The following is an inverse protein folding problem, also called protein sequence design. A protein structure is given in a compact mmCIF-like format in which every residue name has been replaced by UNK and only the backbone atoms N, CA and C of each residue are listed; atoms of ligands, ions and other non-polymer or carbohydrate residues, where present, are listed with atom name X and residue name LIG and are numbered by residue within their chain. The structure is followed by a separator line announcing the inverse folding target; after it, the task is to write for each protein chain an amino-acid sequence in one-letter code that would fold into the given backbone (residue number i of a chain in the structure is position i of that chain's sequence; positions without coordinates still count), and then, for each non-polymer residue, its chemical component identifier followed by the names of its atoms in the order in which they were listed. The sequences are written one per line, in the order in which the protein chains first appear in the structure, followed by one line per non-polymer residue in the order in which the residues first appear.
data_IF_021882384066
#
_entry.id   IF_021882384066
#
_cell.length_a   1.000
_cell.length_b   1.000
_cell.length_c   1.000
_cell.angle_alpha   90.00
_cell.angle_beta   90.00
_cell.angle_gamma   90.00
#
_symmetry.space_group_name_H-M   'P 1'
#
loop_
_entity.id
_entity.type
_entity.pdbx_description
1 polymer ?
#
# COMPACT_ATOMS: atom_id res chain seq x y z
N UNK A 1 -4.09 -22.64 0.83
CA UNK A 1 -5.49 -22.30 0.99
C UNK A 1 -5.80 -20.86 1.93
N UNK A 2 -5.22 -20.06 1.80
CA UNK A 2 -5.36 -18.70 2.12
C UNK A 2 -6.68 -18.24 1.88
N UNK A 3 -7.38 -17.43 3.46
CA UNK A 3 -8.99 -17.52 3.91
C UNK A 3 -9.16 -16.28 2.77
N UNK A 4 -10.37 -15.74 1.94
CA UNK A 4 -10.62 -14.67 1.30
C UNK A 4 -10.25 -13.52 2.15
N UNK A 5 -9.61 -13.26 3.44
CA UNK A 5 -9.39 -11.96 3.58
C UNK A 5 -7.95 -12.08 4.41
N UNK A 6 -7.17 -12.99 4.28
CA UNK A 6 -5.63 -12.88 4.70
C UNK A 6 -4.68 -12.22 3.93
N UNK A 7 -3.92 -11.07 4.15
CA UNK A 7 -2.85 -10.59 3.43
C UNK A 7 -1.69 -11.28 3.68
N UNK A 8 -0.68 -11.63 3.04
CA UNK A 8 0.60 -11.81 3.45
C UNK A 8 1.71 -11.16 2.63
N UNK A 9 3.06 -11.30 3.37
CA UNK A 9 4.12 -10.81 2.59
C UNK A 9 4.87 -11.59 1.94
N UNK A 10 5.52 -11.52 0.82
CA UNK A 10 6.46 -12.49 0.44
C UNK A 10 8.20 -12.21 0.31
N UNK A 11 8.91 -12.40 1.05
CA UNK A 11 10.03 -12.06 0.92
C UNK A 11 10.67 -12.78 -0.45
N UNK A 12 11.50 -12.27 -1.18
CA UNK A 12 12.22 -12.75 -2.22
C UNK A 12 13.79 -12.34 -1.64
N UNK A 13 14.15 -14.07 -1.68
CA UNK A 13 15.87 -14.24 -1.86
C UNK A 13 16.42 -14.67 -2.47
N UNK A 14 17.58 -13.47 -3.08
CA UNK A 14 18.26 -13.44 -4.46
C UNK A 14 19.80 -14.30 -3.73
N UNK A 15 20.36 -14.98 -4.32
CA UNK A 15 21.67 -15.65 -4.46
C UNK A 15 22.31 -15.06 -5.62
N UNK A 16 22.93 -13.74 -5.45
CA UNK A 16 23.69 -13.27 -6.51
C UNK A 16 25.32 -13.67 -6.86
N UNK A 17 25.63 -14.74 -7.53
CA UNK A 17 26.89 -15.01 -7.81
C UNK A 17 27.91 -13.86 -7.76
N UNK A 18 29.20 -13.89 -7.50
CA UNK A 18 30.15 -12.87 -6.69
C UNK A 18 29.56 -11.64 -6.39
N UNK A 19 28.27 -11.95 -4.83
CA UNK A 19 28.10 -10.53 -4.35
C UNK A 19 27.71 -9.41 -5.06
N UNK A 20 27.27 -8.78 -6.24
CA UNK A 20 27.12 -7.80 -7.00
C UNK A 20 25.91 -7.79 -6.98
N UNK A 21 25.00 -6.97 -6.62
CA UNK A 21 23.42 -6.47 -6.04
C UNK A 21 23.38 -5.56 -7.50
N UNK A 22 22.06 -5.71 -8.72
CA UNK A 22 21.51 -4.87 -9.47
C UNK A 22 21.66 -3.45 -8.68
N UNK A 23 21.97 -2.57 -9.30
CA UNK A 23 21.52 -1.34 -9.04
C UNK A 23 19.93 -0.85 -8.74
N UNK A 24 19.22 -1.74 -9.51
CA UNK A 24 18.31 -1.54 -10.21
C UNK A 24 17.02 -3.22 -10.00
N UNK A 25 16.22 -3.02 -9.11
CA UNK A 25 15.47 -4.63 -8.95
C UNK A 25 14.04 -3.64 -9.15
N UNK A 26 13.06 -4.35 -10.33
CA UNK A 26 11.74 -4.34 -10.41
C UNK A 26 10.97 -5.27 -10.15
N UNK A 27 10.03 -5.23 -9.50
CA UNK A 27 8.95 -6.39 -9.02
C UNK A 27 8.05 -5.93 -10.11
N UNK A 28 7.27 -7.55 -10.36
CA UNK A 28 5.43 -7.12 -11.43
C UNK A 28 4.77 -7.94 -9.99
N UNK A 29 3.80 -7.27 -9.94
CA UNK A 29 2.41 -7.82 -9.14
C UNK A 29 1.26 -7.90 -9.68
N UNK A 30 0.89 -9.04 -10.20
CA UNK A 30 -0.72 -9.42 -11.05
C UNK A 30 -2.06 -9.46 -9.46
N UNK A 31 -2.70 -8.75 -9.89
CA UNK A 31 -3.30 -8.86 -8.65
C UNK A 31 -5.07 -8.81 -9.52
N UNK A 32 -6.14 -9.78 -9.13
CA UNK A 32 -7.04 -10.02 -9.47
C UNK A 32 -8.12 -10.68 -8.66
N UNK A 33 -9.37 -10.76 -9.15
CA UNK A 33 -10.25 -11.40 -8.17
C UNK A 33 -10.49 -12.71 -8.43
N UNK A 34 -10.59 -13.42 -8.17
CA UNK A 34 -10.67 -14.93 -8.57
C UNK A 34 -12.43 -15.02 -8.86
N UNK A 35 -12.30 -16.02 -10.12
CA UNK A 35 -13.97 -16.04 -10.76
C UNK A 35 -14.63 -14.69 -11.22
N UNK A 36 -13.60 -13.70 -11.35
CA UNK A 36 -14.17 -12.42 -12.21
C UNK A 36 -14.76 -12.84 -13.33
N UNK A 37 -15.21 -11.69 -13.95
CA UNK A 37 -15.95 -11.52 -15.32
C UNK A 37 -14.59 -11.26 -16.09
N UNK A 38 -13.88 -10.50 -16.02
CA UNK A 38 -12.40 -9.57 -15.96
C UNK A 38 -11.73 -11.01 -15.98
N UNK A 39 -11.15 -11.35 -16.88
CA UNK A 39 -10.04 -12.35 -16.90
C UNK A 39 -8.36 -11.32 -16.81
N UNK A 40 -8.75 -10.42 -17.07
CA UNK A 40 -7.53 -9.15 -17.15
C UNK A 40 -6.74 -8.99 -15.62
N UNK A 41 -5.81 -9.46 -15.51
CA UNK A 41 -5.00 -8.92 -13.65
C UNK A 41 -4.30 -7.35 -14.48
N UNK A 42 -4.73 -6.64 -13.27
CA UNK A 42 -4.05 -5.38 -12.61
C UNK A 42 -2.46 -5.74 -12.49
N UNK A 43 -1.75 -5.28 -13.50
CA UNK A 43 0.07 -5.38 -13.35
C UNK A 43 1.12 -4.11 -12.85
N UNK A 44 0.94 -4.30 -11.53
CA UNK A 44 1.87 -3.50 -10.87
C UNK A 44 3.40 -3.38 -10.81
N UNK A 45 3.51 -2.82 -11.36
CA UNK A 45 5.35 -2.34 -11.66
C UNK A 45 5.68 -1.95 -10.31
N UNK A 46 6.72 -2.23 -9.66
CA UNK A 46 7.35 -0.95 -8.18
C UNK A 46 8.86 -1.73 -8.31
N UNK A 47 9.55 -0.87 -7.46
CA UNK A 47 10.83 -1.37 -6.31
C UNK A 47 10.52 -0.99 -5.23
N UNK A 48 11.33 -1.85 -4.53
CA UNK A 48 10.97 -2.16 -2.57
C UNK A 48 12.07 -1.54 -2.42
N UNK A 49 11.87 -0.61 -1.35
CA UNK A 49 12.85 -0.14 -0.13
C UNK A 49 13.01 -0.67 0.86
N UNK A 50 12.51 -1.98 0.64
CA UNK A 50 12.86 -2.64 2.42
C UNK A 50 14.28 -3.15 2.02
N UNK A 51 14.61 -2.86 3.17
CA UNK A 51 16.27 -3.81 3.23
C UNK A 51 17.57 -2.50 2.94
N UNK A 52 16.99 -1.15 2.66
CA UNK A 52 17.62 -0.53 2.08
C UNK A 52 18.21 0.21 3.37
N UNK A 53 19.67 0.17 3.81
CA UNK A 53 20.04 0.77 5.19
C UNK A 53 20.33 2.47 4.69
N UNK A 54 19.93 3.03 3.90
CA UNK A 54 20.35 4.54 3.84
C UNK A 54 18.71 5.17 4.17
N UNK A 55 17.75 4.42 4.29
CA UNK A 55 16.55 4.70 4.96
C UNK A 55 16.46 4.86 6.60
N UNK A 56 17.50 4.09 7.19
CA UNK A 56 17.52 4.03 8.52
C UNK A 56 17.29 5.02 9.50
N UNK A 57 18.64 6.10 8.72
CA UNK A 57 18.64 7.52 9.34
C UNK A 57 17.41 8.69 8.86
N UNK A 58 16.77 8.24 7.93
CA UNK A 58 15.42 8.91 7.56
C UNK A 58 14.58 9.09 8.91
N UNK A 59 13.76 10.52 8.76
CA UNK A 59 12.84 10.81 9.83
C UNK A 59 11.12 9.72 9.62
N UNK A 60 11.19 9.47 8.45
CA UNK A 60 9.83 9.29 7.83
C UNK A 60 9.46 9.17 6.20
N UNK A 61 8.20 8.69 6.10
CA UNK A 61 8.04 8.64 4.74
C UNK A 61 7.01 9.71 4.15
N UNK A 62 6.47 9.98 3.00
CA UNK A 62 5.41 10.36 2.54
C UNK A 62 4.76 9.63 1.35
N UNK A 63 3.47 9.38 1.20
CA UNK A 63 2.76 9.07 -0.06
C UNK A 63 1.58 9.62 -0.47
N UNK A 64 1.27 9.41 -1.27
CA UNK A 64 -0.23 9.58 -1.57
C UNK A 64 -0.78 8.73 -2.62
N UNK A 65 -1.89 8.80 -2.71
CA UNK A 65 -2.87 7.76 -3.54
C UNK A 65 -3.96 8.40 -3.84
N UNK A 66 -5.15 8.30 -5.38
CA UNK A 66 -6.57 8.27 -5.33
C UNK A 66 -7.40 7.90 -4.78
N UNK A 67 -8.65 8.33 -4.39
CA UNK A 67 -9.30 7.38 -4.14
C UNK A 67 -10.63 7.34 -4.87
N UNK A 68 -11.12 6.35 -5.64
CA UNK A 68 -12.46 6.38 -6.24
C UNK A 68 -13.35 5.70 -5.41
N UNK A 69 -14.68 6.28 -4.75
CA UNK A 69 -15.62 5.80 -4.42
C UNK A 69 -16.54 4.88 -4.65
N UNK A 70 -16.58 5.03 -5.90
CA UNK A 70 -17.92 4.12 -6.75
C UNK A 70 -16.85 3.19 -7.32
N UNK A 71 -15.82 2.87 -7.24
CA UNK A 71 -14.70 1.40 -7.54
C UNK A 71 -14.35 0.49 -6.50
N UNK A 72 -14.94 0.68 -5.26
CA UNK A 72 -14.11 -0.11 -3.96
C UNK A 72 -13.25 0.17 -3.49
N UNK A 73 -12.49 1.60 -3.43
CA UNK A 73 -11.33 1.68 -2.84
C UNK A 73 -10.92 0.47 -2.01
N UNK A 74 -9.48 -0.33 -1.99
CA UNK A 74 -8.73 -0.88 -1.01
C UNK A 74 -7.38 0.05 -1.23
N UNK A 75 -7.19 -0.18 0.29
CA UNK A 75 -5.19 0.28 1.05
C UNK A 75 -4.60 -0.61 1.21
N UNK A 76 -3.53 -1.35 1.02
CA UNK A 76 -2.99 -2.38 1.87
C UNK A 76 -1.91 -1.50 2.27
N UNK A 77 -1.57 -1.20 3.36
CA UNK A 77 -0.47 -0.87 4.11
C UNK A 77 0.45 -1.59 4.69
N UNK A 78 1.75 -1.39 4.77
CA UNK A 78 2.61 -2.81 5.23
C UNK A 78 4.02 -1.90 6.17
N UNK A 79 4.32 -1.95 6.91
CA UNK A 79 5.40 -1.45 8.04
C UNK A 79 6.77 -3.20 7.95
N UNK A 80 7.44 -3.04 6.37
CA UNK A 80 8.53 -4.07 6.51
C UNK A 80 9.59 -3.70 6.38
N UNK A 81 11.08 -4.49 6.64
CA UNK A 81 12.21 -4.07 6.40
C UNK A 81 13.18 -5.59 6.44
N UNK A 82 14.09 -6.01 5.34
CA UNK A 82 14.51 -7.19 6.03
C UNK A 82 15.78 -7.05 6.28
N UNK A 83 16.08 -5.22 7.12
CA UNK A 83 16.84 -5.19 8.12
C UNK A 83 17.15 -6.22 8.98
N UNK A 84 18.49 -6.62 9.51
CA UNK A 84 18.47 -7.62 10.78
C UNK A 84 17.88 -6.86 12.10
N UNK A 85 17.44 -7.46 12.65
CA UNK A 85 16.92 -6.94 14.05
C UNK A 85 15.45 -5.78 13.63
N UNK A 86 15.19 -5.52 12.83
CA UNK A 86 14.31 -4.76 12.46
C UNK A 86 13.12 -4.35 13.40
N UNK A 87 12.71 -3.09 14.43
CA UNK A 87 12.15 -3.67 15.37
C UNK A 87 11.16 -2.08 15.75
N UNK A 88 11.46 -0.99 14.21
CA UNK A 88 11.04 0.14 14.25
C UNK A 88 9.31 -0.05 14.22
N UNK A 89 8.14 0.66 15.34
CA UNK A 89 7.22 0.88 15.13
C UNK A 89 6.86 2.10 13.71
N UNK A 90 5.53 1.92 13.49
CA UNK A 90 5.60 3.21 12.57
C UNK A 90 4.08 3.94 13.23
N UNK A 91 4.22 5.03 13.45
CA UNK A 91 2.95 6.24 13.88
C UNK A 91 2.37 6.33 12.47
N UNK A 92 1.19 6.57 11.95
CA UNK A 92 0.97 6.68 10.49
C UNK A 92 -0.32 8.08 10.60
N UNK A 93 -0.01 8.37 9.93
CA UNK A 93 -1.56 9.80 9.23
C UNK A 93 -1.67 9.60 8.39
N UNK A 94 -3.00 9.23 8.04
CA UNK A 94 -3.79 9.19 6.82
C UNK A 94 -4.54 10.58 7.06
N UNK A 95 -4.68 11.56 5.78
CA UNK A 95 -5.61 12.52 5.04
C UNK A 95 -5.88 12.36 4.50
N UNK A 96 -7.21 12.06 4.27
CA UNK A 96 -8.40 11.78 3.29
C UNK A 96 -9.24 12.97 2.76
N UNK A 97 -8.99 13.44 1.36
CA UNK A 97 -9.36 14.67 1.07
C UNK A 97 -10.33 14.40 -0.29
N UNK A 98 -11.58 15.26 -0.53
CA UNK A 98 -12.72 15.30 -0.92
C UNK A 98 -12.37 16.20 -2.26
N UNK A 99 -12.56 15.98 -3.64
CA UNK A 99 -12.39 16.78 -4.44
C UNK A 99 -13.25 17.68 -4.60
N UNK A 100 -14.54 17.62 -4.15
CA UNK A 100 -16.03 18.53 -4.48
C UNK A 100 -15.75 20.06 -3.66
N UNK A 101 -14.87 20.12 -2.17
CA UNK A 101 -15.05 21.17 -1.38
C UNK A 101 -13.38 21.17 -0.77
N UNK A 102 -12.87 20.63 -1.25
CA UNK A 102 -11.18 20.12 -0.37
C UNK A 102 -11.14 20.06 0.77
N UNK A 103 -12.24 19.92 1.58
CA UNK A 103 -12.87 19.20 2.82
C UNK A 103 -11.68 18.09 2.96
N UNK A 104 -11.39 17.80 4.14
CA UNK A 104 -10.49 16.55 4.76
C UNK A 104 -11.06 16.11 6.09
N UNK A 105 -10.67 14.88 6.11
CA UNK A 105 -10.50 14.28 7.66
C UNK A 105 -9.15 13.69 8.02
N UNK A 106 -8.80 13.18 9.04
CA UNK A 106 -7.64 12.55 9.57
C UNK A 106 -7.88 11.53 10.42
N UNK A 107 -6.90 10.51 10.08
CA UNK A 107 -7.09 9.42 10.95
C UNK A 107 -5.63 8.96 11.40
N UNK A 108 -5.45 8.32 12.47
CA UNK A 108 -4.07 8.16 12.70
C UNK A 108 -4.35 6.73 13.49
N UNK A 109 -3.16 5.58 13.08
CA UNK A 109 -3.09 4.71 13.02
C UNK A 109 -1.88 4.44 13.56
N UNK A 110 -1.20 3.01 13.97
CA UNK A 110 0.50 2.36 14.02
C UNK A 110 0.07 0.67 13.90
N UNK A 111 1.45 1.03 12.88
CA UNK A 111 1.50 -0.57 12.84
C UNK A 111 3.09 -1.30 13.28
N UNK A 112 2.73 -2.32 13.66
CA UNK A 112 3.86 -3.17 14.45
C UNK A 112 5.57 -3.37 13.42
N UNK A 113 6.37 -3.79 13.63
CA UNK A 113 7.56 -4.07 12.81
C UNK A 113 6.61 -5.74 12.18
N UNK A 114 6.98 -5.26 10.95
CA UNK A 114 6.59 -6.81 10.11
C UNK A 114 4.74 -6.89 10.01
N UNK A 115 4.13 -5.49 10.41
CA UNK A 115 2.34 -5.76 10.39
C UNK A 115 2.14 -4.81 9.02
N UNK A 116 1.02 -5.58 8.55
CA UNK A 116 0.10 -4.67 7.60
C UNK A 116 -1.04 -4.26 7.81
N UNK A 117 -1.69 -3.85 7.82
CA UNK A 117 -2.76 -3.60 7.92
C UNK A 117 -3.90 -3.12 5.96
N UNK A 118 -4.96 -3.67 6.38
CA UNK A 118 -6.22 -3.20 4.80
C UNK A 118 -6.85 -2.29 5.44
N UNK A 119 -7.19 -1.17 4.90
CA UNK A 119 -8.49 -0.34 4.70
C UNK A 119 -9.29 -0.39 3.22
N UNK A 120 -10.68 -0.40 3.96
CA UNK A 120 -11.57 -0.41 2.69
C UNK A 120 -12.55 0.83 2.53
N UNK A 121 -13.00 2.03 1.90
CA UNK A 121 -13.83 2.77 1.88
C UNK A 121 -14.95 3.10 3.28
N UNK A 122 -15.53 1.73 3.71
CA UNK A 122 -16.26 1.40 4.98
C UNK A 122 -15.22 1.69 6.38
N UNK A 123 -14.25 1.40 6.14
CA UNK A 123 -13.42 2.39 7.47
C UNK A 123 -13.22 3.95 7.44
N UNK A 124 -12.86 4.30 8.85
CA UNK A 124 -12.82 5.40 8.89
C UNK A 124 -14.18 6.26 8.47
N UNK A 125 -15.35 6.09 8.29
CA UNK A 125 -16.58 6.92 7.96
C UNK A 125 -16.26 7.17 6.35
N UNK A 126 -15.20 6.75 5.24
CA UNK A 126 -14.92 7.24 4.46
C UNK A 126 -16.01 7.17 2.84
N UNK A 127 -16.56 5.85 3.70
CA UNK A 127 -18.10 5.74 2.43
C UNK A 127 -19.13 7.27 2.65
N UNK A 128 -18.90 7.63 3.93
CA UNK A 128 -19.89 8.61 4.14
C UNK A 128 -19.49 9.92 3.69
N UNK A 129 -17.97 10.07 3.71
CA UNK A 129 -17.35 11.31 3.97
C UNK A 129 -17.00 11.59 2.21
N UNK A 130 -16.45 10.63 1.25
CA UNK A 130 -16.40 10.63 -0.39
C UNK A 130 -17.80 11.05 -0.38
N UNK A 131 -18.12 11.80 -1.64
CA UNK A 131 -19.34 11.91 -2.74
C UNK A 131 -18.80 11.15 -3.70
N UNK A 132 -17.68 11.11 -4.92
CA UNK A 132 -17.47 10.57 -5.67
C UNK A 132 -16.17 10.19 -5.89
N UNK A 133 -14.58 11.24 -5.49
CA UNK A 133 -13.58 11.06 -5.79
C UNK A 133 -12.72 11.89 -4.92
N UNK A 134 -11.92 11.66 -4.46
CA UNK A 134 -10.67 12.25 -3.52
C UNK A 134 -9.55 11.68 -4.20
N UNK A 135 -8.53 12.28 -2.87
CA UNK A 135 -7.19 11.79 -2.66
C UNK A 135 -6.60 11.00 -1.18
N UNK A 136 -5.40 10.35 -0.74
CA UNK A 136 -5.45 11.18 0.37
C UNK A 136 -3.52 11.08 0.14
N UNK A 137 -2.91 11.29 1.66
CA UNK A 137 -2.32 11.39 2.07
C UNK A 137 -1.72 10.33 3.21
N UNK A 138 -0.09 9.91 3.26
CA UNK A 138 0.17 9.05 3.89
C UNK A 138 1.36 9.47 4.71
N UNK A 139 1.27 10.04 5.66
CA UNK A 139 2.34 10.66 6.62
C UNK A 139 3.20 9.63 7.70
N UNK A 140 4.28 9.13 7.63
CA UNK A 140 4.86 7.99 8.62
C UNK A 140 6.33 8.69 9.30
N UNK A 141 6.35 8.01 10.56
CA UNK A 141 7.46 8.57 11.30
C UNK A 141 8.49 7.09 11.07
N UNK A 142 7.80 6.37 10.29
CA UNK A 142 8.87 5.21 9.20
C UNK A 142 9.06 5.12 8.15
N UNK A 143 10.52 5.47 7.87
CA UNK A 143 10.63 5.20 6.70
C UNK A 143 10.42 4.52 5.55
N UNK A 144 10.23 2.95 6.18
CA UNK A 144 10.23 1.56 5.34
C UNK A 144 8.46 1.34 5.31
N UNK A 145 7.43 2.29 5.44
CA UNK A 145 6.02 2.49 5.26
C UNK A 145 6.10 2.25 3.93
N UNK A 146 5.40 1.32 3.25
CA UNK A 146 4.82 1.29 1.34
C UNK A 146 3.86 0.53 1.56
N UNK A 147 3.01 0.27 0.55
CA UNK A 147 1.65 -0.28 0.42
C UNK A 147 1.40 -0.05 -1.26
N UNK A 148 -0.01 -0.52 -1.20
CA UNK A 148 -0.36 -0.32 -2.50
C UNK A 148 -1.80 -0.10 -2.42
N UNK A 149 -2.67 0.92 -3.33
CA UNK A 149 -4.04 0.85 -3.26
C UNK A 149 -4.40 0.38 -4.69
N UNK A 150 -6.04 -0.59 -4.60
CA UNK A 150 -6.72 -1.10 -5.41
C UNK A 150 -8.20 -0.36 -5.78
N UNK A 151 -8.70 0.02 -7.15
CA UNK A 151 -10.00 -0.01 -7.13
C UNK A 151 -10.75 -1.15 -7.96
N UNK A 152 -11.82 -1.74 -7.22
CA UNK A 152 -12.62 -2.63 -8.31
C UNK A 152 -13.59 -2.65 -8.36
N UNK A 153 -14.14 -2.11 -9.49
CA UNK A 153 -15.16 -2.06 -10.21
C UNK A 153 -16.28 -3.23 -10.11
N UNK A 154 -17.91 -3.00 -10.55
CA UNK A 154 -18.67 -4.20 -10.21
C UNK A 154 -18.27 -5.17 -10.85
N UNK A 155 -18.07 -5.00 -12.23
CA UNK A 155 -17.36 -6.76 -13.23
C UNK A 155 -16.58 -6.97 -12.21
N UNK A 156 -15.97 -6.76 -10.95
CA UNK A 156 -14.59 -7.24 -10.61
C UNK A 156 -13.30 -6.95 -11.51
N UNK A 157 -12.98 -6.23 -12.33
CA UNK A 157 -11.97 -5.56 -12.75
C UNK A 157 -11.31 -4.75 -11.86
N UNK A 158 -10.07 -4.90 -11.32
CA UNK A 158 -9.35 -4.40 -10.50
C UNK A 158 -8.46 -3.06 -11.39
N UNK A 159 -8.11 -2.28 -10.91
CA UNK A 159 -6.85 -1.29 -11.20
C UNK A 159 -6.30 -0.85 -9.66
N UNK A 160 -4.77 -0.73 -10.09
CA UNK A 160 -4.23 -0.04 -8.60
C UNK A 160 -2.69 -0.01 -9.02
N UNK A 161 -2.01 0.59 -8.02
CA UNK A 161 -0.68 1.08 -8.28
C UNK A 161 -0.07 0.80 -6.93
N UNK A 162 1.51 1.02 -6.46
CA UNK A 162 2.04 1.49 -5.60
C UNK A 162 1.25 2.38 -5.33
N UNK A 163 1.60 3.09 -3.61
CA UNK A 163 1.62 4.56 -3.15
C UNK A 163 2.83 5.33 -3.57
N UNK A 164 2.66 6.51 -4.01
CA UNK A 164 3.62 7.30 -4.98
C UNK A 164 4.10 8.17 -3.95
#
# INVERSE_FOLDING_TARGET
NTSNNDTFSAHVITDFKNNKIPSRIKFGLDVGIKNSKSKLPCNICFNTKMGNPLLENKPGSFHWAPIFKNRNPILALGNFSTLKNYKRDANIELNFYRIEDSSMISEKLSLKPNSEKRISIYDFNLNDFLKTEGWMTIKADNPYIQGFYFHINSSGLVSGDHFF
#
